data_IF_820078236676
#
_entry.id   IF_820078236676
#
_cell.length_a   1.000
_cell.length_b   1.000
_cell.length_c   1.000
_cell.angle_alpha   90.00
_cell.angle_beta   90.00
_cell.angle_gamma   90.00
#
_symmetry.space_group_name_H-M   'P 1'
#
loop_
_entity.id
_entity.type
_entity.pdbx_description
1 polymer ?
#
# COMPACT_ATOMS: atom_id res chain seq x y z
N UNK A 1 40.19 -20.84 8.73
CA UNK A 1 38.56 -21.31 8.69
C UNK A 1 37.90 -19.90 8.88
N UNK A 2 37.88 -18.97 8.95
CA UNK A 2 37.10 -18.07 9.12
C UNK A 2 37.86 -16.98 8.17
N UNK A 3 39.04 -17.14 7.96
CA UNK A 3 39.86 -16.55 6.65
C UNK A 3 39.87 -16.95 5.49
N UNK A 4 39.34 -18.20 5.44
CA UNK A 4 39.41 -18.99 4.08
C UNK A 4 38.65 -19.01 3.14
N UNK A 5 37.51 -17.53 3.52
CA UNK A 5 36.29 -17.19 2.53
C UNK A 5 36.26 -15.47 2.53
N UNK A 6 37.01 -14.88 2.82
CA UNK A 6 37.67 -13.36 2.61
C UNK A 6 37.58 -13.26 0.87
N UNK A 7 37.28 -12.38 -0.08
CA UNK A 7 37.14 -12.14 -0.72
C UNK A 7 36.30 -13.00 -1.81
N UNK A 8 35.83 -14.20 -1.29
CA UNK A 8 34.36 -15.34 -1.57
C UNK A 8 33.28 -14.39 -2.06
N UNK A 9 32.88 -14.53 -3.52
CA UNK A 9 31.86 -13.75 -3.68
C UNK A 9 30.90 -15.06 -3.29
N UNK A 10 29.94 -14.24 -2.38
CA UNK A 10 28.51 -14.66 -1.78
C UNK A 10 26.83 -14.24 -1.80
N UNK A 11 26.14 -15.22 -2.21
CA UNK A 11 24.40 -15.09 -1.94
C UNK A 11 23.97 -15.14 -0.45
N UNK A 12 23.62 -14.18 0.20
CA UNK A 12 23.25 -14.33 1.24
C UNK A 12 21.94 -14.39 1.72
N UNK A 13 20.91 -15.05 1.39
CA UNK A 13 19.59 -14.95 1.97
C UNK A 13 19.03 -14.63 3.09
N UNK A 14 18.62 -13.56 3.30
CA UNK A 14 17.88 -12.70 4.67
C UNK A 14 16.40 -12.71 5.07
N UNK A 15 16.33 -13.74 4.09
CA UNK A 15 14.67 -14.04 4.00
C UNK A 15 13.39 -13.19 3.50
N UNK A 16 11.80 -13.77 3.63
CA UNK A 16 11.34 -12.78 2.54
C UNK A 16 11.16 -11.32 2.53
N UNK A 17 11.41 -10.84 3.91
CA UNK A 17 11.62 -9.69 4.76
C UNK A 17 12.75 -9.08 4.13
N UNK A 18 13.97 -9.02 4.26
CA UNK A 18 15.08 -8.45 3.90
C UNK A 18 15.58 -8.58 2.24
N UNK A 19 15.02 -10.01 1.84
CA UNK A 19 15.44 -10.13 0.16
C UNK A 19 16.70 -10.97 0.43
N UNK A 20 17.21 -11.01 -0.83
CA UNK A 20 18.89 -11.47 -1.02
C UNK A 20 19.92 -10.35 -1.34
N UNK A 21 20.74 -11.02 -0.62
CA UNK A 21 22.36 -9.32 -0.77
C UNK A 21 23.52 -10.90 -1.62
N UNK A 22 24.11 -9.95 -2.59
CA UNK A 22 25.17 -10.47 -3.30
C UNK A 22 26.26 -9.74 -3.00
N UNK A 23 27.58 -10.36 -2.69
CA UNK A 23 28.84 -9.26 -2.55
C UNK A 23 29.84 -10.06 -2.16
N UNK A 24 31.45 -9.63 -2.53
CA UNK A 24 32.34 -10.41 -1.92
C UNK A 24 32.69 -10.02 -0.63
N UNK A 25 33.05 -11.68 0.08
CA UNK A 25 33.17 -10.96 1.72
C UNK A 25 34.20 -10.46 2.29
N UNK A 26 34.30 -9.74 2.88
CA UNK A 26 34.95 -8.73 3.32
C UNK A 26 35.84 -9.12 4.34
N UNK A 27 34.80 -9.40 5.61
CA UNK A 27 35.52 -9.41 6.85
C UNK A 27 34.22 -10.84 7.53
N UNK A 28 34.91 -11.33 8.31
CA UNK A 28 33.83 -12.48 9.35
C UNK A 28 34.55 -12.73 10.57
N UNK A 29 33.40 -12.04 11.37
CA UNK A 29 33.89 -12.35 12.79
C UNK A 29 32.96 -13.42 13.57
N UNK A 30 34.13 -14.39 13.72
CA UNK A 30 33.38 -15.64 14.86
C UNK A 30 32.70 -15.05 16.26
N UNK A 31 33.23 -14.04 16.80
CA UNK A 31 32.76 -13.93 17.68
C UNK A 31 31.22 -13.30 17.91
N UNK A 32 31.34 -12.03 17.27
CA UNK A 32 30.12 -11.55 17.35
C UNK A 32 29.14 -12.21 15.99
N UNK A 33 29.81 -13.45 15.20
CA UNK A 33 28.65 -14.15 14.35
C UNK A 33 27.95 -13.17 13.64
N UNK A 34 29.27 -12.46 12.75
CA UNK A 34 28.74 -11.42 11.76
C UNK A 34 29.68 -11.77 10.25
N UNK A 35 29.14 -11.23 9.46
CA UNK A 35 29.69 -11.62 7.81
C UNK A 35 29.87 -9.90 7.28
N UNK A 36 30.63 -9.36 6.65
CA UNK A 36 30.68 -7.94 6.01
C UNK A 36 30.25 -8.66 4.11
N UNK A 37 30.25 -7.83 3.73
CA UNK A 37 30.05 -7.87 1.99
C UNK A 37 30.28 -6.50 0.91
N UNK A 38 31.57 -6.39 0.92
CA UNK A 38 31.64 -5.40 0.28
C UNK A 38 31.29 -5.15 -1.57
N UNK A 39 31.24 -4.33 -1.51
CA UNK A 39 30.30 -3.73 -2.59
C UNK A 39 28.32 -4.63 -3.32
N UNK A 40 27.65 -4.74 -2.06
CA UNK A 40 26.85 -5.24 -2.32
C UNK A 40 25.44 -4.99 -3.61
N UNK A 41 25.12 -6.31 -4.05
CA UNK A 41 23.58 -6.16 -4.69
C UNK A 41 22.50 -6.64 -3.84
N UNK A 42 21.78 -5.69 -3.36
CA UNK A 42 20.30 -5.97 -2.85
C UNK A 42 19.34 -6.65 -4.36
N UNK A 43 18.93 -8.04 -4.38
CA UNK A 43 18.45 -8.39 -5.43
C UNK A 43 18.33 -8.03 -6.81
N UNK A 44 19.69 -7.87 -6.57
CA UNK A 44 20.25 -7.52 -8.23
C UNK A 44 20.51 -5.92 -8.59
N UNK A 45 20.32 -5.42 -7.83
CA UNK A 45 20.69 -3.79 -7.99
C UNK A 45 21.72 -3.11 -6.88
N UNK A 46 22.82 -2.83 -7.39
CA UNK A 46 23.84 -2.08 -6.25
C UNK A 46 23.31 -1.31 -5.41
N UNK A 47 23.44 -1.80 -4.24
CA UNK A 47 23.69 -1.43 -2.72
C UNK A 47 24.30 0.01 -2.89
N UNK A 48 23.87 1.30 -2.48
CA UNK A 48 24.38 2.96 -2.50
C UNK A 48 25.73 2.81 -1.55
N UNK A 49 25.67 2.11 -0.69
CA UNK A 49 26.91 1.88 0.62
C UNK A 49 27.65 0.45 0.14
N UNK A 50 28.55 0.99 0.64
CA UNK A 50 30.26 0.25 -0.40
C UNK A 50 30.23 -1.14 0.59
N UNK A 51 29.67 -1.58 1.69
CA UNK A 51 29.85 -2.32 2.78
C UNK A 51 28.88 -2.37 3.00
N UNK A 52 27.98 -4.10 3.55
CA UNK A 52 27.01 -4.38 4.46
C UNK A 52 27.50 -5.05 5.28
N UNK A 53 26.99 -5.41 6.99
CA UNK A 53 27.05 -6.57 7.90
C UNK A 53 26.29 -6.60 7.95
N UNK A 54 26.24 -8.57 7.85
CA UNK A 54 24.63 -9.27 8.60
C UNK A 54 25.14 -10.03 9.42
N UNK A 55 24.10 -10.13 10.16
CA UNK A 55 24.49 -10.85 12.15
C UNK A 55 23.89 -12.41 11.24
N UNK A 56 25.03 -13.63 11.47
CA UNK A 56 24.39 -14.80 11.13
C UNK A 56 23.04 -15.42 11.92
N UNK A 57 22.27 -14.89 12.86
CA UNK A 57 20.93 -14.49 13.20
C UNK A 57 20.14 -14.63 12.03
N UNK A 58 20.53 -13.61 11.19
CA UNK A 58 19.63 -13.20 10.03
C UNK A 58 19.59 -14.00 8.73
N UNK A 59 20.84 -14.53 8.70
CA UNK A 59 20.87 -15.17 7.24
C UNK A 59 20.09 -16.95 7.52
N UNK A 60 19.22 -16.99 6.27
CA UNK A 60 18.55 -18.09 5.68
C UNK A 60 19.31 -19.14 5.19
N UNK A 61 20.24 -18.66 4.50
CA UNK A 61 20.54 -19.16 3.71
C UNK A 61 21.90 -18.57 2.82
N UNK A 62 23.39 -19.97 2.98
CA UNK A 62 24.58 -18.42 2.62
C UNK A 62 25.03 -19.73 0.94
N UNK A 63 25.05 -18.91 0.05
CA UNK A 63 25.71 -19.84 -1.12
C UNK A 63 26.76 -19.39 -1.87
N UNK A 64 27.63 -19.65 -1.78
CA UNK A 64 29.26 -19.26 -2.67
C UNK A 64 29.11 -19.24 -4.03
N UNK A 65 29.10 -17.69 -4.46
CA UNK A 65 29.02 -18.46 -5.91
C UNK A 65 30.68 -18.19 -6.48
N UNK A 66 30.93 -19.15 -6.96
CA UNK A 66 31.76 -19.41 -7.40
C UNK A 66 32.99 -18.79 -8.17
N UNK A 67 34.17 -18.16 -7.99
CA UNK A 67 35.00 -17.16 -8.59
C UNK A 67 36.36 -18.17 -8.36
N UNK A 68 36.73 -19.04 -8.96
CA UNK A 68 37.89 -20.06 -9.19
C UNK A 68 39.17 -18.70 -9.43
N UNK A 69 39.40 -18.12 -8.90
CA UNK A 69 40.68 -17.44 -8.73
C UNK A 69 42.28 -18.24 -8.67
N UNK A 70 42.44 -18.44 -9.54
CA UNK A 70 43.61 -19.49 -10.20
C UNK A 70 44.49 -18.88 -9.02
N UNK A 71 45.53 -19.72 -7.77
CA UNK A 71 47.01 -19.71 -7.83
C UNK A 71 47.08 -21.41 -7.78
N UNK A 72 47.02 -21.85 -8.51
CA UNK A 72 47.42 -23.60 -9.01
C UNK A 72 48.98 -23.79 -9.71
N UNK A 73 49.55 -23.74 -9.29
CA UNK A 73 50.71 -24.19 -9.93
C UNK A 73 50.96 -25.77 -10.66
N UNK A 74 50.10 -26.40 -11.77
CA UNK A 74 50.32 -27.73 -12.28
C UNK A 74 50.05 -28.75 -10.99
N UNK A 75 48.95 -29.27 -11.59
CA UNK A 75 49.38 -31.02 -11.76
C UNK A 75 47.96 -31.10 -12.69
N UNK A 76 48.23 -32.17 -13.83
CA UNK A 76 47.31 -32.62 -14.81
C UNK A 76 45.95 -33.72 -14.80
N UNK A 77 45.32 -33.57 -15.13
CA UNK A 77 44.55 -34.36 -15.73
C UNK A 77 43.03 -33.73 -16.26
N UNK A 78 42.91 -34.62 -17.13
CA UNK A 78 41.67 -33.96 -18.60
C UNK A 78 40.32 -34.42 -18.44
N UNK A 79 39.36 -33.77 -19.26
CA UNK A 79 38.30 -34.08 -19.56
C UNK A 79 37.25 -33.24 -19.30
N UNK A 80 35.85 -32.99 -19.58
CA UNK A 80 35.45 -32.67 -20.78
C UNK A 80 34.25 -32.04 -20.61
N UNK A 81 33.49 -31.20 -21.22
CA UNK A 81 32.14 -30.39 -21.89
C UNK A 81 31.01 -30.55 -20.39
N UNK A 82 30.07 -29.50 -20.83
CA UNK A 82 29.32 -28.89 -21.71
C UNK A 82 28.33 -27.94 -20.70
N UNK A 83 28.45 -26.57 -21.38
CA UNK A 83 28.03 -25.37 -21.03
C UNK A 83 26.83 -25.05 -21.54
N UNK A 84 25.85 -23.85 -20.28
CA UNK A 84 25.65 -23.05 -21.06
C UNK A 84 25.00 -22.17 -20.34
N UNK A 85 24.68 -20.59 -21.03
CA UNK A 85 24.64 -19.23 -20.46
C UNK A 85 23.29 -18.82 -19.98
N UNK A 86 23.39 -17.32 -19.19
CA UNK A 86 22.38 -16.49 -19.02
C UNK A 86 21.75 -16.27 -19.95
N UNK A 87 20.23 -15.81 -20.13
CA UNK A 87 19.52 -15.00 -21.46
C UNK A 87 19.36 -13.46 -20.80
N UNK A 88 19.90 -12.27 -22.01
CA UNK A 88 19.80 -11.29 -21.72
C UNK A 88 18.68 -10.87 -22.56
N UNK A 89 18.17 -9.64 -22.57
CA UNK A 89 16.97 -8.78 -23.63
C UNK A 89 17.45 -7.34 -23.37
N UNK A 90 17.12 -7.00 -24.96
CA UNK A 90 18.17 -5.77 -25.54
C UNK A 90 17.87 -4.29 -24.87
N UNK A 91 18.95 -3.67 -24.84
CA UNK A 91 18.33 -2.34 -25.56
C UNK A 91 18.68 -1.56 -26.72
N UNK A 92 18.26 -0.83 -27.24
CA UNK A 92 18.69 -0.53 -28.80
C UNK A 92 19.93 0.28 -29.10
N UNK A 93 20.38 0.00 -29.60
CA UNK A 93 21.27 1.00 -30.21
C UNK A 93 21.20 2.78 -31.06
N UNK A 94 22.20 3.33 -30.84
CA UNK A 94 21.76 4.49 -31.34
C UNK A 94 22.74 4.87 -32.77
N UNK A 95 22.66 5.86 -33.50
CA UNK A 95 23.41 6.95 -34.41
C UNK A 95 22.75 7.68 -35.19
N UNK A 96 23.77 8.51 -35.80
CA UNK A 96 24.47 9.04 -35.57
C UNK A 96 24.37 10.92 -35.88
N UNK A 97 25.52 11.55 -35.53
CA UNK A 97 25.17 13.71 -35.74
C UNK A 97 25.49 13.82 -37.13
N UNK A 98 24.58 14.94 -37.58
CA UNK A 98 25.36 15.92 -38.16
C UNK A 98 24.95 17.24 -37.90
N UNK A 99 25.66 18.44 -38.62
CA UNK A 99 25.48 19.75 -38.04
C UNK A 99 24.55 21.37 -38.02
N UNK A 100 24.81 22.04 -37.34
CA UNK A 100 24.60 23.25 -37.49
C UNK A 100 23.49 24.06 -38.23
N UNK A 101 22.71 24.60 -37.65
CA UNK A 101 22.67 26.14 -37.81
C UNK A 101 21.53 26.54 -36.67
N UNK A 102 21.41 27.66 -36.20
CA UNK A 102 20.22 28.42 -35.50
C UNK A 102 20.00 29.37 -36.78
N UNK A 103 18.78 30.00 -36.54
CA UNK A 103 18.57 31.14 -35.56
C UNK A 103 17.26 31.54 -35.65
N UNK A 104 16.46 32.25 -34.33
CA UNK A 104 15.85 33.00 -34.59
C UNK A 104 14.63 32.74 -33.86
N UNK A 105 13.73 33.38 -32.35
CA UNK A 105 12.62 34.10 -31.20
C UNK A 105 11.33 34.71 -31.87
N UNK A 106 10.91 34.52 -30.70
CA UNK A 106 9.36 35.77 -31.51
C UNK A 106 8.52 34.62 -30.91
N UNK A 107 7.39 35.12 -30.63
CA UNK A 107 6.74 36.17 -29.18
C UNK A 107 5.22 35.82 -28.59
N UNK A 108 4.64 36.10 -27.88
CA UNK A 108 3.87 36.34 -26.98
C UNK A 108 2.21 37.03 -28.03
N UNK A 109 0.95 36.40 -27.59
CA UNK A 109 -0.46 37.16 -27.08
C UNK A 109 -1.30 36.50 -26.64
N UNK A 110 -1.96 36.27 -25.47
CA UNK A 110 -3.05 37.12 -24.69
C UNK A 110 -4.46 37.35 -26.23
N UNK A 111 -5.10 36.89 -25.39
CA UNK A 111 -6.71 37.54 -25.80
C UNK A 111 -7.84 36.23 -25.58
N UNK A 112 -8.71 35.87 -24.48
CA UNK A 112 -9.81 36.93 -24.29
C UNK A 112 -11.61 36.41 -24.18
N UNK A 113 -12.26 36.62 -23.36
CA UNK A 113 -13.10 35.47 -23.94
C UNK A 113 -14.72 36.77 -23.99
N UNK A 114 -15.79 35.55 -24.56
CA UNK A 114 -16.97 36.08 -24.69
C UNK A 114 -17.90 37.30 -24.60
N UNK A 115 -19.14 37.14 -25.98
CA UNK A 115 -20.32 37.11 -25.58
C UNK A 115 -21.41 36.28 -26.59
N UNK A 116 -22.47 36.14 -26.09
CA UNK A 116 -23.74 35.35 -26.58
C UNK A 116 -24.56 36.95 -27.37
N UNK A 117 -25.60 36.09 -28.33
CA UNK A 117 -27.00 36.53 -28.40
C UNK A 117 -28.13 36.66 -29.48
N UNK A 118 -28.69 36.22 -29.95
CA UNK A 118 -29.83 35.25 -30.71
C UNK A 118 -30.44 35.93 -31.86
N UNK A 119 -31.05 35.33 -32.85
CA UNK A 119 -32.45 35.44 -33.43
C UNK A 119 -32.41 34.44 -34.96
N UNK A 120 -32.70 32.98 -35.15
CA UNK A 120 -33.70 32.26 -35.79
C UNK A 120 -33.68 31.97 -37.38
N UNK A 121 -34.01 31.74 -38.10
CA UNK A 121 -33.95 29.92 -37.81
C UNK A 121 -33.92 29.10 -39.43
N UNK A 122 -34.32 27.89 -39.52
CA UNK A 122 -34.30 27.21 -40.83
C UNK A 122 -33.18 26.40 -41.19
N UNK A 123 -32.66 25.10 -41.44
CA UNK A 123 -33.51 23.64 -41.40
C UNK A 123 -32.72 22.53 -41.95
N UNK A 124 -33.31 21.06 -41.73
CA UNK A 124 -32.96 19.67 -42.25
C UNK A 124 -31.06 19.25 -42.46
N UNK A 125 -30.95 18.75 -41.52
CA UNK A 125 -30.16 17.43 -42.17
C UNK A 125 -30.69 15.90 -41.18
N UNK A 126 -31.44 15.47 -41.25
CA UNK A 126 -31.78 13.82 -40.65
C UNK A 126 -30.41 13.24 -41.26
N UNK A 127 -29.30 12.51 -40.54
CA UNK A 127 -28.93 11.52 -40.97
C UNK A 127 -29.09 10.31 -39.98
N UNK A 128 -29.90 8.98 -40.29
CA UNK A 128 -30.30 7.63 -40.19
C UNK A 128 -28.75 6.95 -40.51
N UNK A 129 -28.33 5.79 -39.95
CA UNK A 129 -28.04 4.15 -40.12
C UNK A 129 -27.89 4.11 -38.58
N UNK A 130 -28.82 3.51 -37.95
CA UNK A 130 -28.79 1.71 -38.52
C UNK A 130 -27.84 0.85 -38.11
N UNK A 131 -27.57 0.31 -36.62
CA UNK A 131 -27.34 -1.09 -36.45
C UNK A 131 -28.03 -1.68 -35.13
N UNK A 132 -29.66 -2.53 -35.64
CA UNK A 132 -29.95 -3.02 -34.47
C UNK A 132 -30.10 -4.95 -35.74
N UNK A 133 -29.15 -5.56 -34.71
CA UNK A 133 -30.16 -6.68 -35.12
C UNK A 133 -30.25 -7.50 -33.81
N UNK A 134 -31.69 -7.56 -32.85
CA UNK A 134 -31.67 -8.64 -32.20
C UNK A 134 -31.75 -9.90 -32.24
N UNK A 135 -31.40 -10.60 -31.50
CA UNK A 135 -31.64 -12.07 -30.91
C UNK A 135 -31.35 -12.01 -29.82
N UNK A 136 -32.74 -12.19 -29.17
CA UNK A 136 -33.05 -12.76 -28.22
C UNK A 136 -32.71 -14.30 -28.04
N UNK A 137 -32.10 -14.85 -26.99
CA UNK A 137 -31.73 -16.18 -26.75
C UNK A 137 -32.25 -16.81 -25.47
N UNK A 138 -33.10 -17.50 -25.05
CA UNK A 138 -33.51 -18.00 -23.69
C UNK A 138 -32.71 -19.18 -23.46
N UNK A 139 -32.73 -19.36 -22.00
CA UNK A 139 -32.53 -20.27 -20.98
C UNK A 139 -31.85 -21.57 -22.26
N UNK A 140 -30.76 -22.11 -21.80
CA UNK A 140 -30.06 -23.19 -21.83
C UNK A 140 -30.55 -24.12 -20.55
N UNK A 141 -31.41 -25.53 -20.56
CA UNK A 141 -31.64 -26.43 -20.46
C UNK A 141 -30.57 -27.70 -20.85
N UNK A 142 -30.42 -28.27 -20.22
CA UNK A 142 -29.52 -29.61 -20.50
C UNK A 142 -30.58 -30.77 -21.20
N UNK A 143 -29.61 -31.16 -21.72
CA UNK A 143 -30.76 -32.36 -23.01
C UNK A 143 -31.10 -33.64 -22.32
N UNK A 144 -32.17 -34.20 -22.15
CA UNK A 144 -32.64 -35.31 -22.04
C UNK A 144 -32.80 -36.28 -23.51
N UNK A 145 -32.07 -37.51 -22.92
CA UNK A 145 -32.45 -38.67 -23.34
C UNK A 145 -32.98 -39.04 -24.89
N UNK A 146 -32.70 -39.74 -25.85
CA UNK A 146 -33.34 -40.66 -26.67
C UNK A 146 -31.72 -41.92 -26.46
N UNK A 147 -32.02 -42.90 -26.52
CA UNK A 147 -33.14 -43.99 -26.82
C UNK A 147 -32.80 -45.29 -27.62
N UNK A 148 -33.49 -46.58 -27.38
CA UNK A 148 -33.19 -47.74 -27.90
C UNK A 148 -32.55 -48.65 -27.20
N UNK A 149 -32.41 -49.78 -26.82
CA UNK A 149 -33.34 -51.15 -26.59
C UNK A 149 -33.43 -52.05 -25.73
N UNK A 150 -34.80 -53.05 -25.79
CA UNK A 150 -35.31 -54.19 -25.11
C UNK A 150 -34.10 -55.31 -24.98
N UNK A 151 -34.33 -56.06 -23.75
CA UNK A 151 -33.81 -57.19 -23.80
C UNK A 151 -33.94 -57.85 -21.87
N UNK A 152 -34.64 -59.40 -22.25
CA UNK A 152 -34.77 -59.91 -20.91
C UNK A 152 -33.67 -60.84 -20.23
N UNK A 153 -33.62 -60.73 -18.87
CA UNK A 153 -33.57 -61.93 -18.38
C UNK A 153 -32.35 -63.21 -18.53
N UNK A 154 -31.08 -62.92 -18.22
CA UNK A 154 -31.13 -64.78 -17.61
C UNK A 154 -29.88 -64.64 -16.58
N UNK A 155 -29.72 -65.60 -15.58
CA UNK A 155 -29.08 -65.99 -14.47
C UNK A 155 -28.04 -66.51 -14.95
N UNK A 156 -26.71 -66.78 -14.52
CA UNK A 156 -25.40 -67.84 -14.03
C UNK A 156 -23.92 -66.79 -13.92
N UNK A 157 -23.37 -66.79 -13.01
CA UNK A 157 -23.20 -68.09 -11.85
C UNK A 157 -21.99 -67.64 -10.66
N UNK A 158 -21.78 -67.85 -9.75
CA UNK A 158 -21.04 -67.80 -8.43
C UNK A 158 -19.21 -67.90 -8.53
N UNK A 159 -18.72 -67.39 -8.02
CA UNK A 159 -17.50 -67.68 -7.17
C UNK A 159 -16.33 -67.81 -8.78
N UNK A 160 -15.88 -66.83 -8.35
CA UNK A 160 -14.40 -67.05 -8.69
C UNK A 160 -13.61 -65.69 -8.08
N UNK A 161 -12.70 -65.06 -6.92
CA UNK A 161 -11.58 -64.39 -5.92
C UNK A 161 -12.78 -63.95 -4.94
N UNK A 162 -12.80 -64.64 -4.44
CA UNK A 162 -13.07 -63.65 -2.42
C UNK A 162 -11.55 -63.73 -2.00
N UNK A 163 -11.31 -62.39 -1.31
CA UNK A 163 -10.53 -62.15 -0.57
C UNK A 163 -11.00 -61.01 -0.27
N UNK A 164 -10.80 -60.55 1.66
CA UNK A 164 -11.78 -59.92 2.43
C UNK A 164 -11.37 -58.32 2.38
N UNK A 165 -12.13 -57.18 2.44
CA UNK A 165 -12.14 -55.75 2.83
C UNK A 165 -13.24 -55.06 3.01
N UNK A 166 -14.30 -55.55 3.90
CA UNK A 166 -15.33 -54.74 4.18
C UNK A 166 -15.37 -53.99 5.32
N UNK A 167 -14.83 -53.11 5.70
CA UNK A 167 -15.43 -51.67 6.88
C UNK A 167 -14.44 -51.06 6.49
N UNK A 168 -14.84 -50.04 5.58
CA UNK A 168 -15.09 -48.71 6.25
C UNK A 168 -14.53 -47.38 5.13
N UNK A 169 -15.14 -47.33 4.21
CA UNK A 169 -14.81 -46.66 2.93
C UNK A 169 -16.39 -46.00 2.38
N UNK A 170 -17.61 -46.68 3.00
CA UNK A 170 -18.64 -45.76 2.60
C UNK A 170 -19.17 -44.06 2.61
N UNK A 171 -18.18 -43.16 3.48
CA UNK A 171 -18.27 -41.94 3.89
C UNK A 171 -17.84 -41.30 2.21
N UNK A 172 -18.41 -41.26 1.06
CA UNK A 172 -18.49 -40.25 0.17
C UNK A 172 -18.60 -38.99 0.49
N UNK A 173 -17.73 -38.37 0.82
CA UNK A 173 -17.99 -36.54 0.88
C UNK A 173 -18.65 -36.07 0.23
N UNK A 174 -20.09 -35.67 0.25
CA UNK A 174 -20.94 -35.41 -0.37
C UNK A 174 -20.65 -33.71 -0.68
N UNK A 175 -20.06 -33.78 -1.39
CA UNK A 175 -19.58 -32.25 -2.61
C UNK A 175 -20.75 -31.82 -2.78
N UNK A 176 -21.87 -32.22 -3.06
CA UNK A 176 -23.09 -31.29 -3.70
C UNK A 176 -24.06 -31.12 -2.27
N UNK A 177 -23.94 -31.72 -1.65
CA UNK A 177 -24.56 -31.32 -0.36
C UNK A 177 -24.06 -30.22 0.28
N UNK A 178 -23.06 -30.20 0.61
CA UNK A 178 -21.77 -28.87 1.14
C UNK A 178 -22.21 -28.06 0.18
N UNK A 179 -21.96 -27.75 -0.60
CA UNK A 179 -22.45 -26.84 -2.00
C UNK A 179 -23.83 -26.01 -1.53
N UNK A 180 -24.53 -27.15 -1.78
CA UNK A 180 -26.35 -26.54 -1.48
C UNK A 180 -26.63 -26.17 -0.05
N UNK A 181 -25.76 -26.22 0.86
CA UNK A 181 -26.14 -25.48 2.29
C UNK A 181 -25.03 -23.98 1.98
N UNK A 182 -24.30 -23.68 1.53
CA UNK A 182 -23.52 -22.29 0.44
C UNK A 182 -24.68 -21.70 0.26
N UNK A 183 -25.66 -20.84 0.85
CA UNK A 183 -26.46 -19.97 0.21
C UNK A 183 -25.96 -18.77 0.08
N UNK A 184 -25.24 -18.75 -0.95
CA UNK A 184 -24.71 -17.52 -2.08
C UNK A 184 -25.57 -16.60 -1.86
N UNK A 185 -26.82 -16.16 -1.87
CA UNK A 185 -27.69 -14.88 -1.86
C UNK A 185 -28.12 -14.63 -0.62
N UNK A 186 -27.85 -15.49 0.39
CA UNK A 186 -27.97 -15.09 1.67
C UNK A 186 -26.80 -13.92 2.37
N UNK A 187 -25.26 -14.93 1.57
CA UNK A 187 -23.97 -13.95 1.84
C UNK A 187 -24.08 -12.80 0.67
N UNK A 188 -24.54 -12.90 0.20
CA UNK A 188 -24.16 -11.53 -0.59
C UNK A 188 -25.63 -10.39 -0.36
N UNK A 189 -26.55 -10.92 0.09
CA UNK A 189 -27.59 -10.40 1.08
C UNK A 189 -27.12 -9.98 2.45
N UNK A 190 -26.22 -10.36 2.84
CA UNK A 190 -25.66 -10.36 4.25
C UNK A 190 -24.37 -8.81 4.01
N UNK A 191 -23.71 -9.17 3.09
CA UNK A 191 -22.51 -8.46 2.49
C UNK A 191 -23.13 -6.76 1.93
N UNK A 192 -24.11 -7.11 1.66
CA UNK A 192 -25.06 -5.57 1.04
C UNK A 192 -25.80 -4.83 2.41
N UNK A 193 -25.86 -5.84 3.35
CA UNK A 193 -26.42 -5.44 4.32
C UNK A 193 -25.75 -4.82 5.02
N UNK A 194 -24.64 -5.07 4.86
CA UNK A 194 -22.99 -4.87 6.17
C UNK A 194 -22.65 -3.71 5.19
N UNK A 195 -22.39 -3.58 3.75
CA UNK A 195 -22.64 -2.38 3.44
C UNK A 195 -23.24 -1.22 3.57
N UNK A 196 -24.39 -1.10 3.84
CA UNK A 196 -25.66 -0.02 3.55
C UNK A 196 -25.08 0.04 5.73
N UNK A 197 -25.28 -0.71 6.13
CA UNK A 197 -24.55 -0.37 7.73
C UNK A 197 -23.40 0.41 8.08
N UNK A 198 -22.55 -0.29 7.19
CA UNK A 198 -21.02 0.48 7.66
C UNK A 198 -20.53 1.57 6.60
N UNK A 199 -21.47 2.19 6.11
CA UNK A 199 -21.92 3.31 4.91
C UNK A 199 -21.25 4.60 6.14
N UNK A 200 -20.28 5.44 5.32
CA UNK A 200 -20.42 6.89 5.88
C UNK A 200 -21.48 8.33 4.58
N UNK A 201 -22.34 8.68 4.99
CA UNK A 201 -22.99 10.01 4.13
C UNK A 201 -22.11 11.13 3.86
N UNK A 202 -22.08 11.47 2.60
CA UNK A 202 -21.50 12.82 2.39
C UNK A 202 -22.78 13.79 2.41
N UNK A 203 -22.23 15.16 2.56
CA UNK A 203 -23.31 16.15 2.82
C UNK A 203 -24.57 15.66 2.01
N UNK A 204 -24.11 15.83 0.67
CA UNK A 204 -24.56 15.24 -1.12
C UNK A 204 -25.46 14.24 -0.95
N UNK A 205 -25.35 13.62 0.39
CA UNK A 205 -26.36 12.47 0.38
C UNK A 205 -25.66 10.93 -0.74
N UNK A 206 -24.38 11.02 -0.65
CA UNK A 206 -23.65 10.31 -1.70
C UNK A 206 -22.91 9.01 -0.41
N UNK A 207 -23.36 7.84 -0.74
CA UNK A 207 -23.14 6.91 0.58
C UNK A 207 -21.90 6.68 0.02
N UNK A 208 -20.30 6.44 0.51
CA UNK A 208 -19.31 6.25 0.80
C UNK A 208 -18.56 5.08 1.55
N UNK A 209 -18.92 4.17 1.06
CA UNK A 209 -18.49 2.97 1.84
C UNK A 209 -17.46 2.86 3.09
N UNK A 210 -16.92 2.38 4.17
CA UNK A 210 -16.11 1.99 4.93
C UNK A 210 -15.26 1.28 4.45
N UNK A 211 -13.79 0.73 4.14
CA UNK A 211 -12.80 -0.51 3.23
C UNK A 211 -12.12 -0.66 4.14
N UNK A 212 -12.08 -2.41 4.92
CA UNK A 212 -10.74 -2.87 5.51
C UNK A 212 -9.57 -2.01 4.91
N UNK A 213 -8.74 -1.95 6.37
CA UNK A 213 -7.13 -1.34 5.89
C UNK A 213 -6.42 -2.20 5.05
N UNK A 214 -6.33 -3.79 4.87
CA UNK A 214 -6.07 -3.98 3.94
C UNK A 214 -6.32 -3.82 2.36
N UNK A 215 -8.02 -3.54 2.41
CA UNK A 215 -8.07 -3.31 1.06
C UNK A 215 -7.50 -1.67 0.63
N UNK A 216 -7.06 -0.89 1.95
CA UNK A 216 -7.12 0.71 1.66
C UNK A 216 -5.12 0.80 1.31
N UNK A 217 -4.37 -0.04 2.12
CA UNK A 217 -3.20 -0.25 1.57
C UNK A 217 -2.65 -0.41 0.71
N UNK A 218 -3.80 -2.00 -0.35
CA UNK A 218 -3.93 -2.34 -1.70
C UNK A 218 -4.01 -1.18 -2.16
N UNK A 219 -4.68 -0.39 -1.87
CA UNK A 219 -5.21 1.01 -3.24
C UNK A 219 -3.82 1.78 -3.09
N UNK A 220 -3.49 1.71 -1.84
CA UNK A 220 -2.05 3.36 -1.79
C UNK A 220 -1.20 2.60 -2.76
N UNK A 221 -0.82 1.18 -2.31
CA UNK A 221 0.46 0.61 -3.12
C UNK A 221 0.11 0.71 -4.55
N UNK A 222 -1.06 0.66 -4.92
CA UNK A 222 -1.11 0.92 -6.19
C UNK A 222 -1.12 1.94 -6.92
N UNK A 223 -1.42 3.21 -6.40
CA UNK A 223 -1.34 4.52 -6.80
C UNK A 223 0.30 4.57 -6.66
N UNK A 224 1.12 4.28 -5.83
CA UNK A 224 2.57 4.17 -5.68
C UNK A 224 3.45 3.56 -6.82
N UNK A 225 2.59 2.33 -7.12
CA UNK A 225 3.51 2.03 -8.55
C UNK A 225 3.13 2.90 -10.01
N UNK A 226 2.10 3.83 -10.00
CA UNK A 226 1.83 4.68 -11.21
C UNK A 226 2.67 6.16 -10.49
N UNK A 227 3.27 6.25 -9.38
CA UNK A 227 4.08 7.44 -9.22
C UNK A 227 3.45 8.07 -8.12
N UNK A 228 2.21 7.75 -7.58
CA UNK A 228 2.03 8.77 -6.92
C UNK A 228 2.57 8.32 -5.17
N UNK A 229 3.63 8.63 -5.31
CA UNK A 229 4.90 8.34 -4.12
C UNK A 229 4.41 8.66 -2.75
N UNK A 230 4.54 8.00 -1.67
CA UNK A 230 4.46 8.74 -0.30
C UNK A 230 4.40 10.14 -0.28
N UNK A 231 5.59 10.74 -0.27
CA UNK A 231 6.11 12.00 -0.58
C UNK A 231 5.38 13.03 -1.61
N UNK A 232 4.33 12.90 -2.66
CA UNK A 232 3.85 13.20 -3.12
C UNK A 232 2.90 13.22 -2.60
N UNK A 233 1.89 11.94 -1.93
CA UNK A 233 0.40 11.72 -1.40
C UNK A 233 0.98 12.76 0.17
N UNK A 234 2.28 12.59 0.80
CA UNK A 234 2.19 14.16 1.98
C UNK A 234 1.96 15.14 1.56
N UNK A 235 2.51 15.91 0.54
CA UNK A 235 2.35 17.02 0.12
C UNK A 235 1.27 17.26 -0.68
N UNK A 236 0.49 16.26 -0.91
CA UNK A 236 -0.59 16.51 -1.60
C UNK A 236 -2.07 17.07 -0.49
N UNK A 237 -1.60 16.20 0.75
CA UNK A 237 -2.23 16.27 1.69
C UNK A 237 -2.94 17.32 2.44
N UNK A 238 -2.34 18.60 2.66
CA UNK A 238 -2.27 19.82 3.41
C UNK A 238 -2.19 20.97 2.72
N UNK A 239 -2.66 21.19 1.57
CA UNK A 239 -3.03 22.47 0.75
C UNK A 239 -4.11 23.00 0.62
N UNK A 240 -4.99 22.50 1.93
CA UNK A 240 -6.20 22.81 2.59
C UNK A 240 -6.54 23.37 3.28
N UNK A 241 -7.03 25.09 3.53
CA UNK A 241 -6.88 25.88 4.60
C UNK A 241 -6.83 25.52 6.31
N UNK A 242 -6.51 26.54 7.19
CA UNK A 242 -6.56 25.95 8.81
C UNK A 242 -7.83 25.80 9.86
N UNK A 243 -7.19 25.19 10.80
CA UNK A 243 -6.81 26.24 12.24
C UNK A 243 -5.50 26.00 12.63
N UNK A 244 -4.95 26.94 13.40
CA UNK A 244 -3.65 27.00 14.36
C UNK A 244 -3.77 25.92 15.44
N UNK A 245 -2.20 25.42 15.38
CA UNK A 245 -2.35 24.15 16.08
C UNK A 245 -1.35 24.00 16.77
N UNK A 246 -0.54 23.01 17.37
CA UNK A 246 0.26 22.39 18.30
C UNK A 246 0.20 20.98 18.07
N UNK A 247 1.25 20.16 17.67
CA UNK A 247 1.31 18.70 17.37
C UNK A 247 2.31 17.64 17.85
N UNK A 248 1.87 16.82 17.42
CA UNK A 248 2.24 15.11 18.23
C UNK A 248 2.60 14.12 16.99
N UNK A 249 3.64 14.04 16.53
CA UNK A 249 3.67 12.87 15.63
C UNK A 249 4.35 11.35 16.28
N UNK A 250 4.01 10.46 16.04
CA UNK A 250 4.47 9.17 15.94
C UNK A 250 6.28 9.23 15.58
N UNK A 251 6.58 7.91 15.15
CA UNK A 251 7.86 7.25 14.30
C UNK A 251 7.08 6.53 13.12
N UNK A 252 5.95 7.20 12.59
CA UNK A 252 5.09 6.04 11.15
C UNK A 252 4.87 6.81 10.48
N UNK A 253 4.22 6.14 9.51
CA UNK A 253 3.86 7.04 8.24
C UNK A 253 2.83 8.06 9.00
N UNK A 254 2.10 7.58 9.75
CA UNK A 254 1.03 8.97 9.84
C UNK A 254 1.83 9.70 10.73
N UNK A 255 2.88 9.91 11.11
CA UNK A 255 3.87 10.17 11.92
C UNK A 255 4.35 11.52 10.66
N UNK A 256 5.27 10.79 9.53
CA UNK A 256 5.79 12.17 8.71
C UNK A 256 4.26 12.68 7.77
N UNK A 257 2.82 12.17 8.28
CA UNK A 257 1.85 12.87 7.13
C UNK A 257 1.59 13.88 8.86
N UNK A 258 1.77 14.08 9.84
CA UNK A 258 1.90 15.04 10.97
C UNK A 258 3.28 16.00 10.94
N UNK A 259 4.32 15.36 10.87
CA UNK A 259 5.46 16.76 10.22
C UNK A 259 5.14 17.20 8.97
N UNK A 260 4.49 17.18 7.90
CA UNK A 260 4.35 17.25 6.68
C UNK A 260 3.46 18.78 7.35
N UNK A 261 2.29 18.15 7.75
CA UNK A 261 0.92 19.13 8.36
C UNK A 261 1.34 19.89 9.32
N UNK A 262 2.12 19.77 10.15
CA UNK A 262 2.86 20.89 10.93
C UNK A 262 3.68 22.27 10.25
N UNK A 263 4.26 21.46 9.53
CA UNK A 263 5.63 22.06 8.40
C UNK A 263 5.03 23.05 7.80
N UNK A 264 3.74 22.77 7.40
CA UNK A 264 3.04 24.31 6.29
C UNK A 264 2.12 24.43 6.98
N UNK A 265 1.40 24.50 8.42
CA UNK A 265 1.00 25.27 9.48
C UNK A 265 2.12 26.93 9.60
N UNK A 266 3.30 25.87 9.75
CA UNK A 266 4.65 26.90 10.40
C UNK A 266 4.32 27.73 9.38
N UNK A 267 4.64 27.16 8.07
CA UNK A 267 4.73 28.45 6.72
C UNK A 267 3.58 29.28 6.76
N UNK A 268 2.88 29.32 7.21
CA UNK A 268 1.11 30.07 7.15
C UNK A 268 1.52 30.88 8.66
N UNK A 269 2.10 30.75 9.48
CA UNK A 269 2.72 31.58 10.40
C UNK A 269 2.11 31.50 11.67
N UNK A 270 1.34 29.98 11.82
CA UNK A 270 1.18 29.58 13.14
C UNK A 270 1.95 28.91 13.99
N UNK A 271 2.06 28.91 15.39
CA UNK A 271 3.19 28.38 16.14
C UNK A 271 2.83 27.05 16.34
N UNK A 272 3.78 26.22 15.73
CA UNK A 272 3.61 25.08 15.94
C UNK A 272 5.13 24.35 16.76
N UNK A 273 4.34 23.78 17.83
CA UNK A 273 5.40 23.00 18.51
C UNK A 273 4.86 21.39 17.78
N UNK A 274 6.45 20.76 17.25
CA UNK A 274 6.12 19.18 17.45
C UNK A 274 6.85 18.13 17.91
N UNK A 275 5.68 17.66 18.66
CA UNK A 275 6.85 16.36 19.53
C UNK A 275 6.89 15.13 18.88
N UNK A 276 8.11 15.04 18.63
CA UNK A 276 8.69 13.69 18.25
C UNK A 276 9.17 12.66 19.39
N UNK A 277 9.09 11.50 19.74
CA UNK A 277 10.03 10.68 20.58
C UNK A 277 11.29 10.50 19.74
N UNK A 278 12.30 9.88 20.28
CA UNK A 278 13.94 9.81 19.75
C UNK A 278 13.45 8.13 19.71
N UNK A 279 13.94 8.28 18.53
CA UNK A 279 14.12 6.64 17.80
C UNK A 279 15.40 6.04 17.27
N UNK A 280 15.04 4.85 17.61
CA UNK A 280 16.88 3.96 17.38
C UNK A 280 17.18 4.34 15.69
N UNK A 281 16.13 3.93 15.12
CA UNK A 281 16.42 4.18 13.74
C UNK A 281 14.96 5.20 13.45
N UNK A 282 15.08 5.77 12.49
CA UNK A 282 13.97 6.81 12.08
C UNK A 282 13.69 6.07 10.63
N UNK A 283 12.51 6.72 9.90
CA UNK A 283 11.87 6.19 8.89
C UNK A 283 12.44 7.44 7.67
N UNK A 284 12.92 6.97 6.39
CA UNK A 284 13.25 7.87 5.52
C UNK A 284 12.34 8.97 5.64
N UNK A 285 11.11 8.46 5.24
CA UNK A 285 10.05 9.51 5.11
C UNK A 285 9.58 10.39 6.12
N UNK A 286 10.15 10.48 7.74
CA UNK A 286 9.98 11.44 9.04
C UNK A 286 11.38 11.98 8.15
N UNK A 287 12.52 11.73 8.50
CA UNK A 287 13.32 11.97 8.55
C UNK A 287 13.69 13.07 7.32
N UNK A 288 13.23 13.48 5.91
CA UNK A 288 13.28 14.20 5.08
C UNK A 288 12.20 15.02 5.50
N UNK A 289 10.97 14.76 6.05
CA UNK A 289 9.75 15.92 6.32
C UNK A 289 10.78 16.68 7.63
N UNK A 290 11.40 15.88 8.74
CA UNK A 290 11.79 16.66 9.84
C UNK A 290 12.95 17.62 9.08
N UNK A 291 13.97 17.72 8.00
CA UNK A 291 15.02 18.27 7.11
C UNK A 291 14.05 19.57 6.91
N UNK A 292 12.73 19.12 6.58
CA UNK A 292 12.03 20.60 5.63
C UNK A 292 11.41 21.15 6.77
N UNK A 293 10.67 20.69 8.30
CA UNK A 293 10.05 21.22 9.22
C UNK A 293 11.39 22.37 9.68
N UNK A 294 12.78 21.43 9.90
CA UNK A 294 13.98 22.55 10.33
C UNK A 294 13.95 23.54 9.68
N UNK A 295 13.42 23.88 8.71
CA UNK A 295 13.45 25.18 7.97
C UNK A 295 12.14 26.10 7.91
N UNK A 296 11.22 25.62 9.06
CA UNK A 296 10.77 26.68 9.36
C UNK A 296 10.37 27.24 10.62
N UNK A 297 9.69 27.95 10.84
CA UNK A 297 9.59 28.27 12.48
C UNK A 297 9.32 28.10 13.86
N UNK A 298 8.76 25.99 13.32
CA UNK A 298 8.31 25.23 14.36
C UNK A 298 9.17 24.98 14.92
N UNK A 299 8.91 24.40 16.14
CA UNK A 299 9.51 24.14 16.97
C UNK A 299 9.61 22.22 17.84
N UNK A 300 10.53 21.79 17.49
CA UNK A 300 10.70 20.39 17.41
C UNK A 300 11.19 20.02 18.95
N UNK A 301 10.15 18.74 19.59
CA UNK A 301 10.46 18.75 21.06
C UNK A 301 10.66 17.03 21.15
N UNK A 302 11.24 16.64 21.70
CA UNK A 302 11.20 15.11 22.08
C UNK A 302 10.89 14.62 23.50
N UNK A 303 10.72 15.60 24.70
CA UNK A 303 9.99 15.10 25.63
C UNK A 303 8.59 15.89 25.81
N UNK A 304 7.87 15.42 26.30
CA UNK A 304 6.39 15.51 26.36
C UNK A 304 6.57 16.82 27.74
N UNK A 305 7.24 16.94 28.39
CA UNK A 305 7.84 18.18 29.30
C UNK A 305 8.16 19.33 29.07
N UNK A 306 8.51 19.52 27.41
CA UNK A 306 9.12 20.91 27.08
C UNK A 306 7.26 20.61 26.27
N UNK A 307 6.32 20.19 25.82
CA UNK A 307 5.36 20.86 25.59
C UNK A 307 4.44 21.99 26.78
N UNK A 308 3.71 23.06 25.96
CA UNK A 308 3.08 24.09 27.04
C UNK A 308 2.19 23.14 28.13
N UNK A 309 2.33 24.05 29.33
CA UNK A 309 1.43 23.66 30.18
C UNK A 309 0.02 24.19 30.15
N UNK A 310 0.06 25.14 29.66
CA UNK A 310 -1.25 26.18 29.16
C UNK A 310 -2.18 25.48 28.39
N UNK A 311 -3.79 25.05 28.20
CA UNK A 311 -4.12 25.15 27.05
C UNK A 311 -3.75 25.52 25.43
N UNK A 312 -3.55 24.84 24.80
CA UNK A 312 -2.72 25.44 23.45
C UNK A 312 -4.47 25.26 22.25
N UNK A 313 -4.63 26.02 21.12
CA UNK A 313 -5.62 26.20 20.04
C UNK A 313 -6.45 24.61 19.51
N UNK A 314 -5.45 23.99 19.45
CA UNK A 314 -5.80 22.48 18.62
C UNK A 314 -4.77 21.77 18.83
N UNK A 315 -4.87 20.41 18.96
CA UNK A 315 -3.85 19.43 18.75
C UNK A 315 -4.01 18.59 17.68
N UNK A 316 -3.08 18.09 17.20
CA UNK A 316 -2.72 16.94 15.68
C UNK A 316 -2.14 16.22 16.41
N UNK A 317 -3.63 15.10 16.15
CA UNK A 317 -2.93 13.36 16.70
C UNK A 317 -2.44 12.75 15.34
N UNK A 318 -0.89 12.42 15.68
CA UNK A 318 -0.31 11.58 14.90
C UNK A 318 0.20 10.62 15.25
N UNK A 319 0.04 10.38 16.64
CA UNK A 319 0.50 9.13 17.22
C UNK A 319 0.61 7.73 16.65
N UNK A 320 -0.79 7.61 16.18
CA UNK A 320 -1.38 6.14 16.49
C UNK A 320 -0.79 5.55 14.69
N UNK A 321 -0.42 4.14 14.50
CA UNK A 321 -0.41 4.08 13.35
C UNK A 321 -1.01 2.68 13.43
N UNK A 322 -1.22 2.27 11.87
CA UNK A 322 -2.06 0.82 11.63
C UNK A 322 -1.77 -0.24 12.01
N UNK A 323 -0.53 -0.41 11.86
CA UNK A 323 0.67 -1.54 12.03
C UNK A 323 1.68 -1.72 13.11
N UNK A 324 1.58 -1.30 14.28
CA UNK A 324 2.51 -0.71 14.94
C UNK A 324 1.85 -0.41 16.39
N UNK A 325 0.81 -1.59 16.80
CA UNK A 325 0.31 -1.43 17.93
C UNK A 325 0.93 -1.42 19.61
N UNK A 326 2.34 -2.18 19.17
CA UNK A 326 3.14 -1.91 20.18
C UNK A 326 3.22 -0.96 20.31
N UNK A 327 3.27 0.24 19.73
CA UNK A 327 3.88 1.96 20.15
C UNK A 327 2.41 1.87 21.25
N UNK A 328 1.66 1.74 21.72
CA UNK A 328 0.43 1.78 22.62
C UNK A 328 1.17 1.56 24.00
N UNK A 329 2.07 0.73 24.44
CA UNK A 329 2.57 0.50 25.48
C UNK A 329 3.64 1.18 25.69
N UNK A 330 4.21 1.86 24.72
CA UNK A 330 5.56 2.67 24.83
C UNK A 330 5.18 3.94 26.41
N UNK A 331 6.36 3.89 27.41
CA UNK A 331 5.95 5.25 28.21
C UNK A 331 5.84 6.39 27.84
N UNK A 332 6.62 6.60 26.86
CA UNK A 332 6.34 7.72 26.00
C UNK A 332 5.02 8.57 25.42
N UNK A 333 4.14 7.32 24.69
CA UNK A 333 3.00 7.15 23.87
C UNK A 333 1.61 7.05 24.61
N UNK A 334 1.82 6.81 26.17
CA UNK A 334 1.39 6.99 27.09
C UNK A 334 1.09 8.19 27.89
N UNK A 335 2.37 8.67 27.82
CA UNK A 335 2.52 10.12 28.43
C UNK A 335 2.08 11.16 27.68
N UNK A 336 2.24 11.10 26.35
CA UNK A 336 1.86 11.83 24.82
C UNK A 336 0.26 12.01 25.25
N UNK A 337 -0.41 10.26 24.85
CA UNK A 337 -1.88 10.57 25.08
C UNK A 337 -2.63 11.24 26.28
N UNK A 338 -2.01 10.83 27.70
CA UNK A 338 -2.25 11.59 28.76
C UNK A 338 -2.38 13.39 28.43
N UNK A 339 -1.10 13.86 28.23
CA UNK A 339 -1.08 15.41 28.08
C UNK A 339 -2.00 15.84 27.26
N UNK A 340 -2.54 15.33 25.90
CA UNK A 340 -3.50 15.39 25.27
C UNK A 340 -4.67 15.38 25.79
N UNK A 341 -5.04 14.74 26.14
CA UNK A 341 -6.31 14.78 26.84
C UNK A 341 -6.17 15.45 28.14
N UNK A 342 -5.25 15.81 29.20
CA UNK A 342 -5.48 16.76 29.89
C UNK A 342 -5.22 18.28 29.45
N UNK A 343 -5.15 18.73 28.28
CA UNK A 343 -4.78 19.48 27.97
C UNK A 343 -5.86 20.47 27.71
N UNK A 344 -7.23 19.73 27.41
CA UNK A 344 -8.21 20.25 26.36
C UNK A 344 -8.41 21.28 25.78
N UNK A 345 -7.50 21.11 24.81
CA UNK A 345 -7.50 21.63 23.37
C UNK A 345 -8.91 20.89 22.54
N UNK A 346 -8.82 21.32 21.83
CA UNK A 346 -9.94 20.41 20.61
C UNK A 346 -8.89 19.54 19.88
N UNK A 347 -8.79 18.00 19.77
CA UNK A 347 -7.84 17.26 18.89
C UNK A 347 -8.40 16.59 17.52
N UNK A 348 -7.89 17.53 16.61
CA UNK A 348 -8.02 16.34 15.07
C UNK A 348 -6.66 15.25 15.01
N UNK A 349 -7.49 13.95 14.79
CA UNK A 349 -6.63 13.11 14.37
C UNK A 349 -6.56 12.81 13.18
N UNK A 350 -5.31 12.40 12.72
CA UNK A 350 -5.33 12.24 11.01
C UNK A 350 -4.63 10.60 10.95
N UNK A 351 -5.63 10.28 9.71
CA UNK A 351 -5.59 8.70 9.87
C UNK A 351 -5.67 7.69 10.66
N UNK A 352 -6.59 8.12 11.95
CA UNK A 352 -6.91 7.30 12.95
C UNK A 352 -6.62 5.90 12.54
N UNK A 353 -6.61 5.03 13.32
CA UNK A 353 -6.55 3.29 12.93
C UNK A 353 -7.94 2.82 13.21
N UNK A 354 -8.42 1.86 12.65
CA UNK A 354 -9.72 1.40 12.33
C UNK A 354 -9.85 0.30 13.60
N UNK A 355 -8.97 -0.07 14.34
CA UNK A 355 -9.23 -1.00 15.18
C UNK A 355 -10.40 -0.44 16.24
N UNK A 356 -11.20 -1.98 16.69
CA UNK A 356 -11.98 -1.61 17.72
C UNK A 356 -11.58 -1.68 18.65
N UNK A 357 -10.11 -1.02 19.55
CA UNK A 357 -9.78 -0.84 20.32
C UNK A 357 -10.27 1.13 21.12
N UNK A 358 -10.01 1.14 22.10
CA UNK A 358 -10.47 2.69 22.06
C UNK A 358 -9.11 3.37 21.52
N UNK A 359 -9.47 4.62 21.34
CA UNK A 359 -8.48 5.64 20.68
C UNK A 359 -7.55 5.99 21.84
N UNK A 360 -6.72 5.87 22.41
CA UNK A 360 -5.65 6.47 23.59
C UNK A 360 -6.12 8.51 23.18
N UNK A 361 -6.51 8.66 22.70
CA UNK A 361 -6.97 10.15 22.54
C UNK A 361 -8.37 10.01 21.74
N UNK A 362 -8.99 11.08 22.16
CA UNK A 362 -10.43 11.68 22.42
C UNK A 362 -10.37 12.30 21.14
N UNK A 363 -10.85 12.21 19.75
CA UNK A 363 -10.55 13.15 19.03
C UNK A 363 -11.85 13.91 18.69
N UNK A 364 -11.88 15.30 18.49
CA UNK A 364 -13.19 16.00 18.06
C UNK A 364 -13.02 16.01 16.95
N UNK A 365 -12.55 15.69 15.88
CA UNK A 365 -12.42 15.62 14.57
C UNK A 365 -11.46 14.49 13.97
N UNK A 366 -11.74 13.80 13.39
CA UNK A 366 -10.62 12.95 12.40
C UNK A 366 -10.98 12.85 11.00
N UNK A 367 -9.74 13.15 10.15
CA UNK A 367 -8.96 12.80 8.88
C UNK A 367 -8.78 11.70 7.90
N UNK A 368 -9.61 10.93 8.00
CA UNK A 368 -9.86 9.79 6.96
C UNK A 368 -9.25 10.26 5.51
N UNK A 369 -8.02 9.37 4.76
CA UNK A 369 -7.61 9.38 3.57
C UNK A 369 -8.11 8.56 2.44
N UNK A 370 -8.91 10.05 1.57
CA UNK A 370 -9.18 8.74 0.08
C UNK A 370 -10.53 8.08 0.64
N UNK A 371 -10.40 6.53 1.12
CA UNK A 371 -11.63 6.17 1.37
C UNK A 371 -11.97 5.90 2.92
N UNK A 372 -12.89 6.06 3.86
CA UNK A 372 -12.78 5.98 5.35
C UNK A 372 -12.70 4.48 5.68
N UNK A 373 -12.22 4.35 6.68
CA UNK A 373 -12.02 3.20 7.34
C UNK A 373 -13.07 2.82 8.25
N UNK A 374 -13.36 2.24 8.88
CA UNK A 374 -14.79 1.52 10.06
C UNK A 374 -13.94 2.26 11.67
N UNK A 375 -13.89 3.10 11.76
CA UNK A 375 -13.38 4.18 12.61
C UNK A 375 -14.04 4.08 14.11
N UNK A 376 -13.26 3.75 15.45
CA UNK A 376 -14.13 3.11 16.63
C UNK A 376 -14.77 4.50 17.24
N UNK A 377 -15.30 4.13 17.82
CA UNK A 377 -16.14 5.04 19.28
C UNK A 377 -15.24 6.24 19.80
N UNK A 378 -15.48 7.52 19.33
CA UNK A 378 -14.41 7.99 19.95
C UNK A 378 -13.04 9.16 18.87
N UNK A 379 -13.87 8.45 17.44
CA UNK A 379 -12.78 9.37 16.41
C UNK A 379 -13.98 10.93 16.23
N UNK A 380 -14.70 10.87 16.93
CA UNK A 380 -15.78 12.22 16.87
C UNK A 380 -16.10 12.50 15.03
N UNK A 381 -15.77 13.80 14.75
CA UNK A 381 -16.91 14.22 13.18
C UNK A 381 -15.67 13.42 12.56
N UNK A 382 -15.85 12.64 11.05
CA UNK A 382 -15.20 12.19 10.61
C UNK A 382 -15.48 12.95 9.38
N UNK A 383 -14.17 13.79 8.75
CA UNK A 383 -13.95 13.87 7.47
C UNK A 383 -13.16 12.73 6.15
N UNK A 384 -13.77 13.35 4.93
CA UNK A 384 -12.58 12.59 3.90
C UNK A 384 -11.58 13.43 3.21
N UNK A 385 -10.57 13.07 3.22
CA UNK A 385 -9.52 14.00 2.47
C UNK A 385 -9.35 13.31 1.00
N UNK A 386 -9.45 14.09 0.04
CA UNK A 386 -8.88 13.63 -1.55
C UNK A 386 -7.02 13.77 -1.75
N UNK A 387 -6.49 12.65 -1.52
CA UNK A 387 -5.34 12.37 -2.08
C UNK A 387 -5.01 12.62 -3.29
N UNK A 388 -5.72 12.72 -4.06
CA UNK A 388 -5.48 12.43 -5.64
C UNK A 388 -5.27 11.40 -6.72
N UNK A 389 -5.89 10.30 -5.68
CA UNK A 389 -6.31 8.99 -6.51
C UNK A 389 -6.33 8.83 -7.99
N UNK A 390 -6.25 8.92 -8.93
CA UNK A 390 -6.50 8.45 -10.24
C UNK A 390 -7.77 7.30 -10.18
N UNK A 391 -9.32 7.57 -11.00
CA UNK A 391 -10.38 6.69 -11.00
C UNK A 391 -9.63 5.31 -11.08
N UNK A 392 -9.06 4.80 -12.46
CA UNK A 392 -8.22 3.93 -12.66
C UNK A 392 -7.91 3.39 -11.73
N UNK A 393 -6.73 3.68 -10.83
CA UNK A 393 -6.22 3.13 -9.61
C UNK A 393 -7.71 1.79 -8.70
N UNK A 394 -8.32 3.06 -8.55
CA UNK A 394 -9.13 1.91 -7.59
C UNK A 394 -9.91 1.19 -8.54
N UNK A 395 -10.36 1.00 -9.87
CA UNK A 395 -10.73 0.18 -10.88
C UNK A 395 -9.60 -1.06 -10.43
N UNK A 396 -8.38 -1.31 -10.76
CA UNK A 396 -7.42 -1.99 -10.62
C UNK A 396 -7.49 -2.86 -9.09
N UNK A 397 -8.02 -1.97 -7.85
CA UNK A 397 -8.51 -3.10 -6.71
C UNK A 397 -9.52 -3.24 -6.64
N UNK A 398 -10.08 -3.30 -8.04
CA UNK A 398 -11.21 -3.90 -7.68
C UNK A 398 -12.82 -3.12 -7.04
N UNK A 399 -12.35 -1.73 -6.92
CA UNK A 399 -13.41 -0.50 -6.50
C UNK A 399 -13.97 0.17 -7.82
N UNK A 400 -15.53 -0.03 -7.92
CA UNK A 400 -16.20 0.82 -8.88
C UNK A 400 -16.65 2.59 -8.26
N UNK A 401 -15.28 3.27 -8.27
CA UNK A 401 -15.09 4.49 -7.64
C UNK A 401 -15.79 5.39 -8.20
N UNK A 402 -16.36 6.25 -8.18
CA UNK A 402 -17.49 8.00 -8.48
C UNK A 402 -16.99 8.74 -7.14
N UNK A 403 -16.16 9.94 -7.53
CA UNK A 403 -15.71 11.22 -6.18
C UNK A 403 -16.73 11.49 -5.52
N UNK A 404 -17.00 11.39 -4.38
CA UNK A 404 -17.89 12.18 -3.79
C UNK A 404 -17.91 13.37 -3.41
N UNK A 405 -16.17 14.33 -3.81
CA UNK A 405 -15.67 15.24 -3.27
C UNK A 405 -16.18 16.74 -3.83
N UNK A 406 -17.10 16.02 -5.19
CA UNK A 406 -17.43 17.13 -5.73
C UNK A 406 -16.35 18.30 -6.21
N UNK A 407 -16.70 18.91 -6.21
CA UNK A 407 -15.33 20.56 -5.70
C UNK A 407 -14.30 20.98 -4.59
N UNK A 408 -14.58 20.42 -3.75
CA UNK A 408 -14.12 20.01 -2.36
C UNK A 408 -12.91 19.38 -2.21
N UNK A 409 -12.21 19.26 -1.31
CA UNK A 409 -10.81 18.01 -1.53
C UNK A 409 -11.46 17.61 0.12
N UNK A 410 -11.68 18.18 1.04
CA UNK A 410 -12.23 18.16 2.18
C UNK A 410 -13.81 17.67 2.08
N UNK A 411 -14.31 16.82 2.68
CA UNK A 411 -16.02 16.61 3.12
C UNK A 411 -16.21 15.94 4.28
N UNK A 412 -17.61 16.54 4.82
CA UNK A 412 -17.96 16.32 6.53
C UNK A 412 -18.28 14.45 5.98
N UNK A 413 -17.88 13.40 6.64
CA UNK A 413 -18.92 12.38 6.62
C UNK A 413 -19.76 12.18 7.81
N UNK A 414 -21.11 11.54 7.62
CA UNK A 414 -22.14 11.40 8.14
C UNK A 414 -21.96 10.05 8.62
N UNK A 415 -22.42 9.70 9.93
CA UNK A 415 -22.95 7.87 10.00
C UNK A 415 -24.58 8.21 9.19
N UNK A 416 -24.40 6.56 8.41
CA UNK A 416 -25.60 6.74 7.72
C UNK A 416 -27.11 6.31 8.19
#
# INVERSE_FOLDING_TARGET
MASDWLGSLVSINCGPTLGVYQGEVAFVDQTSQTISLRHPFHNGIKCPVPEVTFSAMDIKELKILDIRNGNARNSTSASAYVGSAPVAVPKGDPRPMENVNSPQHCSKSYGDRHLDVPGQPKGFRRRHNSWSSSSRGANQATPKKNGVKNGQMKHRDDECFGDGMDEGLDTDFDFEGNLALFDKAAVFSEIDTSERRNGARSHSGLVVPCVTYELHKRLLLAAERHGLSLERRLENNWRLRQPDGTHSAGGSQQGAQGISCGRHLANHEVEVILFLPNFVKMLDSVTSELTLFSKTCGKQVSSVKDLPDTPVDLIINCLDCHENTFLMDQPWYRAAADWANQNRAPVLSLDPPASGQRLAVEAKWSLSLCLPLALAEGAGRVYLCDIGIPRQVFQEVGIKYHSPFGCKFVIPLHSA
#
